data_IF_994545501486
#
_entry.id   IF_994545501486
#
_cell.length_a   1.000
_cell.length_b   1.000
_cell.length_c   1.000
_cell.angle_alpha   90.00
_cell.angle_beta   90.00
_cell.angle_gamma   90.00
#
_symmetry.space_group_name_H-M   'P 1'
#
loop_
_entity.id
_entity.type
_entity.pdbx_description
1 polymer ?
#
# COMPACT_ATOMS: atom_id res chain seq x y z
N UNK A 1 -4.87 -13.26 31.80
CA UNK A 1 -4.04 -13.62 31.11
C UNK A 1 -4.61 -13.68 29.45
N UNK A 2 -3.50 -13.33 28.62
CA UNK A 2 -3.63 -13.25 27.31
C UNK A 2 -3.03 -13.83 26.49
N UNK A 3 -2.96 -14.69 25.21
CA UNK A 3 -2.16 -14.81 24.59
C UNK A 3 -2.44 -14.24 22.95
N UNK A 4 -1.64 -13.81 22.66
CA UNK A 4 -1.45 -13.34 21.38
C UNK A 4 -0.82 -14.25 20.13
N UNK A 5 -0.66 -14.39 18.71
CA UNK A 5 -0.31 -14.66 17.73
C UNK A 5 -0.66 -14.05 16.69
N UNK A 6 0.64 -14.05 15.55
CA UNK A 6 0.35 -13.60 14.37
C UNK A 6 0.99 -14.50 13.34
N UNK A 7 0.85 -14.36 11.93
CA UNK A 7 1.53 -14.75 10.84
C UNK A 7 2.22 -13.85 9.94
N UNK A 8 3.97 -14.45 10.25
CA UNK A 8 4.40 -13.61 9.50
C UNK A 8 4.58 -13.68 7.74
N UNK A 9 3.52 -13.56 7.22
CA UNK A 9 2.90 -13.44 5.83
C UNK A 9 2.13 -12.34 5.35
N UNK A 10 3.11 -11.89 4.30
CA UNK A 10 2.48 -10.55 3.36
C UNK A 10 1.22 -11.11 2.26
N UNK A 11 0.93 -12.21 1.63
CA UNK A 11 0.05 -12.67 1.15
C UNK A 11 -1.57 -13.07 2.20
N UNK A 12 -2.67 -13.52 1.34
CA UNK A 12 -3.85 -13.94 1.91
C UNK A 12 -3.53 -15.15 2.98
N UNK A 13 -4.16 -14.97 4.03
CA UNK A 13 -3.70 -16.21 5.27
C UNK A 13 -5.03 -16.47 6.08
N UNK A 14 -5.32 -17.50 6.91
CA UNK A 14 -5.95 -17.83 7.36
C UNK A 14 -5.30 -18.36 9.12
N UNK A 15 -6.32 -17.78 9.41
CA UNK A 15 -6.29 -18.55 11.26
C UNK A 15 -7.34 -18.97 11.77
N UNK A 16 -7.42 -20.36 11.89
CA UNK A 16 -8.39 -21.26 12.19
C UNK A 16 -8.28 -21.82 14.09
N UNK A 17 -9.74 -21.36 14.74
CA UNK A 17 -9.39 -21.50 16.10
C UNK A 17 -10.68 -22.67 16.46
N UNK A 18 -10.28 -23.61 16.78
CA UNK A 18 -11.50 -24.50 17.49
C UNK A 18 -11.33 -24.86 18.75
N UNK A 19 -12.42 -25.52 19.21
CA UNK A 19 -12.49 -26.05 20.55
C UNK A 19 -12.68 -27.72 20.52
N UNK A 20 -12.18 -29.02 20.41
CA UNK A 20 -12.88 -30.47 20.21
C UNK A 20 -12.55 -31.21 21.89
N UNK A 21 -13.48 -31.65 22.42
CA UNK A 21 -13.09 -32.30 23.39
C UNK A 21 -11.92 -31.43 24.61
N UNK A 22 -12.96 -29.88 24.84
CA UNK A 22 -12.37 -29.49 25.61
C UNK A 22 -10.73 -28.91 25.48
N UNK A 23 -9.74 -29.13 24.48
CA UNK A 23 -8.80 -29.04 23.41
C UNK A 23 -9.11 -27.86 22.51
N UNK A 24 -8.11 -26.65 23.00
CA UNK A 24 -8.37 -25.09 22.02
C UNK A 24 -7.40 -25.47 20.97
N UNK A 25 -7.70 -25.73 20.08
CA UNK A 25 -6.47 -25.78 18.34
C UNK A 25 -6.19 -24.33 17.89
N UNK A 26 -5.63 -24.39 17.41
CA UNK A 26 -4.87 -22.93 16.77
C UNK A 26 -4.50 -23.11 15.44
N UNK A 27 -4.54 -23.28 14.21
CA UNK A 27 -4.22 -23.74 12.69
C UNK A 27 -3.84 -22.07 12.33
N UNK A 28 -2.84 -22.23 11.79
CA UNK A 28 -2.26 -21.13 10.44
C UNK A 28 -1.82 -21.49 9.22
N UNK A 29 -1.54 -20.39 8.44
CA UNK A 29 -1.73 -20.84 7.33
C UNK A 29 -1.80 -20.24 6.20
N UNK A 30 -1.34 -20.85 4.99
CA UNK A 30 -1.72 -19.61 3.39
C UNK A 30 -3.06 -20.16 3.73
N UNK A 31 -4.14 -19.00 2.96
CA UNK A 31 -5.49 -19.43 2.67
C UNK A 31 -5.70 -20.47 1.32
N UNK A 32 -6.29 -21.62 1.93
CA UNK A 32 -6.64 -22.88 1.17
C UNK A 32 -7.81 -22.62 0.11
N UNK A 33 -8.63 -21.21 0.35
CA UNK A 33 -9.72 -21.20 -0.60
C UNK A 33 -9.24 -19.94 -2.12
N UNK A 34 -8.14 -19.50 -1.39
CA UNK A 34 -7.67 -18.75 -2.52
C UNK A 34 -6.41 -19.11 -3.26
N UNK A 35 -5.79 -19.80 -2.58
CA UNK A 35 -4.81 -20.43 -3.71
C UNK A 35 -4.01 -22.00 -3.31
N UNK A 36 -3.34 -22.53 -4.11
CA UNK A 36 -2.93 -24.10 -4.10
C UNK A 36 -1.25 -24.16 -4.47
N UNK A 37 -0.81 -24.31 -3.25
CA UNK A 37 0.66 -24.77 -3.73
C UNK A 37 0.55 -26.11 -3.91
N UNK A 38 1.35 -26.79 -4.99
CA UNK A 38 2.04 -27.57 -5.12
C UNK A 38 3.23 -28.10 -5.09
N UNK A 39 3.66 -29.11 -3.87
CA UNK A 39 4.66 -29.31 -3.51
C UNK A 39 5.37 -30.54 -4.37
N UNK A 40 6.39 -30.04 -5.41
CA UNK A 40 6.65 -31.54 -6.27
C UNK A 40 7.89 -32.16 -5.35
N UNK A 41 7.64 -33.52 -5.95
CA UNK A 41 8.95 -34.08 -4.95
C UNK A 41 10.09 -34.13 -4.86
N UNK A 42 10.66 -34.04 -3.78
CA UNK A 42 12.04 -33.82 -3.15
C UNK A 42 12.55 -32.19 -3.13
N UNK A 43 11.26 -31.46 -3.31
CA UNK A 43 11.09 -30.05 -3.07
C UNK A 43 10.90 -30.01 -1.57
N UNK A 44 11.42 -29.16 -1.01
CA UNK A 44 11.03 -28.03 0.27
C UNK A 44 10.16 -27.26 0.43
N UNK A 45 8.79 -26.96 1.26
CA UNK A 45 8.14 -26.06 1.11
C UNK A 45 8.48 -25.73 2.57
N UNK A 46 8.73 -23.71 3.29
CA UNK A 46 8.99 -23.50 4.31
C UNK A 46 7.94 -22.59 4.65
N UNK A 47 7.15 -23.06 5.46
CA UNK A 47 6.29 -22.37 6.48
C UNK A 47 6.15 -20.81 6.70
N UNK A 48 5.62 -19.62 6.76
CA UNK A 48 5.77 -18.49 7.44
C UNK A 48 5.95 -18.82 8.50
N UNK A 49 6.84 -18.04 9.40
CA UNK A 49 6.56 -17.91 11.01
C UNK A 49 5.30 -17.82 11.47
N UNK A 50 5.31 -18.67 12.91
CA UNK A 50 3.93 -17.86 13.67
C UNK A 50 4.55 -17.23 14.95
N UNK A 51 4.45 -16.16 15.11
CA UNK A 51 4.79 -15.13 16.09
C UNK A 51 3.80 -15.34 17.19
N UNK A 52 4.11 -15.64 18.83
CA UNK A 52 3.32 -15.58 19.62
C UNK A 52 3.87 -15.25 20.89
N UNK A 53 2.75 -14.45 21.45
CA UNK A 53 3.38 -14.06 22.73
C UNK A 53 2.30 -13.86 23.76
N UNK A 54 2.63 -14.17 25.17
CA UNK A 54 1.97 -14.68 26.41
C UNK A 54 1.89 -12.61 27.07
N UNK A 55 0.90 -12.52 28.26
CA UNK A 55 0.59 -11.18 28.67
C UNK A 55 -0.21 -11.68 29.88
N UNK A 56 0.64 -11.14 31.20
CA UNK A 56 -1.03 -11.15 32.18
C UNK A 56 -0.95 -9.72 32.27
N UNK A 57 -0.79 -8.66 31.43
CA UNK A 57 -1.24 -7.43 31.95
C UNK A 57 -2.33 -7.14 30.88
N UNK A 58 -2.90 -8.01 29.90
CA UNK A 58 -4.35 -7.91 29.53
C UNK A 58 -3.77 -7.78 27.93
N UNK A 59 -4.48 -7.64 26.83
CA UNK A 59 -4.24 -7.00 25.17
C UNK A 59 -3.15 -6.23 25.44
N UNK A 60 -3.16 -4.96 25.90
CA UNK A 60 -2.65 -3.89 26.07
C UNK A 60 -0.53 -4.22 25.60
N UNK A 61 -0.64 -5.58 27.02
CA UNK A 61 0.99 -6.04 27.01
C UNK A 61 1.28 -6.82 25.41
N UNK A 62 0.13 -7.65 25.23
CA UNK A 62 0.39 -8.43 23.74
C UNK A 62 0.80 -7.12 22.75
N UNK A 63 -0.01 -6.26 22.43
CA UNK A 63 -0.07 -4.89 21.77
C UNK A 63 1.79 -4.72 21.99
N UNK A 64 1.99 -4.52 22.72
CA UNK A 64 3.18 -3.78 23.29
C UNK A 64 4.52 -4.46 22.82
N UNK A 65 4.28 -5.97 23.08
CA UNK A 65 5.27 -6.97 23.23
C UNK A 65 5.48 -7.26 21.27
N UNK A 66 4.40 -7.21 20.93
CA UNK A 66 4.30 -7.11 18.77
C UNK A 66 5.05 -6.38 18.66
N UNK A 67 4.79 -4.80 19.02
CA UNK A 67 5.24 -3.08 18.68
C UNK A 67 6.93 -3.19 18.89
N UNK A 68 7.45 -3.73 20.00
CA UNK A 68 9.12 -4.67 19.68
C UNK A 68 9.53 -5.19 19.27
N UNK A 69 9.13 -6.29 18.78
CA UNK A 69 9.35 -7.12 18.16
C UNK A 69 9.36 -6.39 16.99
N UNK A 70 8.05 -5.97 16.04
CA UNK A 70 8.17 -5.41 14.47
C UNK A 70 9.18 -4.39 14.51
N UNK A 71 9.56 -3.80 15.39
CA UNK A 71 10.76 -2.34 15.75
C UNK A 71 12.46 -3.28 15.44
N UNK A 72 12.10 -4.47 16.44
CA UNK A 72 13.17 -5.08 16.40
C UNK A 72 13.63 -5.60 15.08
N UNK A 73 12.84 -6.34 14.39
CA UNK A 73 13.34 -7.54 13.37
C UNK A 73 12.33 -7.45 12.17
N UNK A 74 11.27 -6.60 11.91
CA UNK A 74 10.67 -6.31 10.67
C UNK A 74 10.76 -4.88 10.36
N UNK A 75 10.93 -4.10 10.89
CA UNK A 75 10.57 -2.60 10.08
C UNK A 75 12.32 -2.07 10.17
N UNK A 76 12.06 -1.63 8.41
CA UNK A 76 13.55 -1.34 8.38
C UNK A 76 13.36 0.01 9.44
N UNK A 77 15.14 0.22 9.80
CA UNK A 77 14.71 1.42 11.05
C UNK A 77 13.70 1.55 11.92
N UNK A 78 13.14 0.73 12.46
CA UNK A 78 11.89 0.80 13.33
C UNK A 78 11.96 1.22 14.76
N UNK A 79 13.39 1.56 15.18
CA UNK A 79 13.72 2.48 16.31
C UNK A 79 14.14 3.68 15.76
N UNK A 80 14.02 4.41 14.81
CA UNK A 80 13.74 5.86 14.13
C UNK A 80 12.26 6.17 14.27
N UNK A 81 12.54 7.52 14.94
CA UNK A 81 11.21 8.07 14.76
C UNK A 81 11.00 8.81 13.35
N UNK A 82 9.51 8.03 13.04
CA UNK A 82 8.33 8.63 11.93
C UNK A 82 8.18 10.37 11.79
N UNK A 83 8.82 11.16 10.47
CA UNK A 83 8.46 12.11 10.39
C UNK A 83 6.67 12.72 10.35
N UNK A 84 6.93 13.65 11.43
CA UNK A 84 5.34 14.24 10.65
C UNK A 84 5.23 14.90 9.42
N UNK A 85 4.07 14.03 8.67
CA UNK A 85 3.35 13.74 7.72
C UNK A 85 2.48 14.48 7.49
N UNK A 86 2.02 14.86 6.50
CA UNK A 86 0.89 15.57 5.70
C UNK A 86 0.95 15.41 4.39
N UNK A 87 -0.49 14.94 4.28
CA UNK A 87 -0.96 13.85 2.64
C UNK A 87 -1.64 14.98 2.37
N UNK A 88 -1.64 14.76 1.01
CA UNK A 88 -2.50 15.80 -0.03
C UNK A 88 -3.75 15.60 -0.17
N UNK A 89 -4.22 14.20 0.19
CA UNK A 89 -5.16 13.94 -0.09
C UNK A 89 -6.67 14.46 0.55
N UNK A 90 -7.03 14.32 1.30
CA UNK A 90 -8.10 15.26 2.20
C UNK A 90 -8.10 16.62 2.61
N UNK A 91 -6.82 17.39 2.16
CA UNK A 91 -7.37 18.13 1.52
C UNK A 91 -7.11 19.18 -0.18
N UNK A 92 -7.16 18.47 -1.16
CA UNK A 92 -7.62 18.68 -1.89
C UNK A 92 -8.21 17.82 -3.16
N UNK A 93 -8.38 16.38 -2.76
CA UNK A 93 -8.36 15.32 -3.68
C UNK A 93 -7.58 15.26 -4.81
N UNK A 94 -8.26 15.17 -6.33
CA UNK A 94 -7.80 15.12 -7.54
C UNK A 94 -7.23 16.58 -7.26
N UNK A 95 -7.53 17.68 -7.13
CA UNK A 95 -7.46 19.28 -7.52
C UNK A 95 -6.23 19.81 -6.91
N UNK A 96 -5.25 18.68 -7.78
CA UNK A 96 -3.58 18.70 -7.27
C UNK A 96 -3.30 20.16 -8.39
N UNK A 97 -2.59 21.18 -7.90
CA UNK A 97 -1.87 22.09 -8.95
C UNK A 97 -0.16 22.37 -7.82
N UNK A 98 0.27 22.94 -9.08
CA UNK A 98 1.53 23.25 -8.27
C UNK A 98 1.87 24.56 -7.19
N UNK A 99 0.80 25.52 -7.35
CA UNK A 99 0.80 26.27 -6.33
C UNK A 99 0.37 26.05 -4.89
N UNK A 100 -0.78 25.49 -5.02
CA UNK A 100 -1.65 24.74 -3.67
C UNK A 100 -0.37 24.10 -3.02
N UNK A 101 0.40 22.91 -3.78
CA UNK A 101 0.86 22.15 -3.35
C UNK A 101 2.07 23.09 -2.87
N UNK A 102 2.74 23.54 -3.42
CA UNK A 102 3.76 24.70 -2.69
C UNK A 102 3.23 25.37 -1.40
N UNK A 103 2.03 26.18 -1.23
CA UNK A 103 1.24 26.38 0.11
C UNK A 103 0.91 25.69 0.96
N UNK A 104 0.72 24.00 0.42
CA UNK A 104 0.56 22.94 1.78
C UNK A 104 1.77 22.45 2.14
N UNK A 105 2.70 22.59 1.75
CA UNK A 105 4.44 22.38 1.96
C UNK A 105 5.10 23.37 2.65
N UNK A 106 4.35 24.93 2.34
CA UNK A 106 4.51 26.29 3.58
C UNK A 106 3.72 25.83 4.64
N UNK A 107 2.94 26.17 4.87
CA UNK A 107 1.79 25.58 5.90
C UNK A 107 2.01 24.50 7.09
N UNK A 108 2.73 22.95 6.55
CA UNK A 108 3.00 22.14 6.88
C UNK A 108 4.70 22.29 7.92
N UNK A 109 5.20 22.67 7.06
CA UNK A 109 6.67 22.98 7.55
C UNK A 109 6.22 24.30 8.60
N UNK A 110 5.43 25.36 8.67
CA UNK A 110 5.43 26.11 9.18
C UNK A 110 4.94 25.72 11.21
N UNK A 111 4.05 24.47 11.17
CA UNK A 111 3.62 24.18 11.55
C UNK A 111 4.57 22.68 12.51
N UNK A 112 5.93 23.23 12.28
CA UNK A 112 6.95 21.86 12.55
C UNK A 112 6.69 20.33 11.76
N UNK A 113 6.17 20.33 11.16
CA UNK A 113 6.30 19.05 10.11
C UNK A 113 7.74 18.86 9.23
N UNK A 114 7.40 17.66 8.66
CA UNK A 114 9.09 17.28 8.00
C UNK A 114 8.95 16.59 6.59
N UNK A 115 7.35 15.99 6.43
CA UNK A 115 7.20 15.56 5.34
C UNK A 115 6.01 15.53 5.36
N UNK A 116 5.99 16.01 2.86
CA UNK A 116 4.55 16.53 2.52
C UNK A 116 4.81 15.33 1.20
N UNK A 117 3.29 14.80 1.81
CA UNK A 117 3.30 13.51 0.59
C UNK A 117 2.16 14.33 -0.67
N UNK A 118 2.51 14.37 -1.62
CA UNK A 118 1.29 14.27 -2.97
C UNK A 118 0.84 13.49 -2.91
N UNK A 119 -0.51 12.73 -2.71
CA UNK A 119 -1.66 11.73 -2.92
C UNK A 119 -1.87 12.10 -5.20
N UNK A 120 -2.95 11.13 -4.98
CA UNK A 120 -3.50 10.58 -6.11
C UNK A 120 -3.79 11.99 -7.09
N UNK A 121 -4.01 11.93 -7.89
CA UNK A 121 -4.37 13.34 -9.16
C UNK A 121 -3.29 14.20 -9.76
N UNK A 122 -2.29 13.79 -9.93
CA UNK A 122 -0.73 14.31 -10.06
C UNK A 122 -0.43 13.90 -11.92
N UNK A 123 -1.12 12.87 -11.97
CA UNK A 123 -0.29 11.67 -12.89
C UNK A 123 -1.68 11.75 -14.36
N UNK A 124 -1.28 11.63 -15.35
CA UNK A 124 -1.59 11.53 -16.98
C UNK A 124 -1.64 12.25 -17.73
N UNK A 125 -1.35 11.99 -19.19
CA UNK A 125 -1.49 12.58 -20.36
C UNK A 125 -2.63 12.47 -20.84
N UNK A 126 -2.68 11.55 -21.89
CA UNK A 126 -4.17 11.27 -22.54
C UNK A 126 -5.23 11.13 -21.97
N UNK A 127 -4.80 10.45 -20.63
CA UNK A 127 -6.15 10.70 -19.75
C UNK A 127 -6.18 11.20 -18.51
N UNK A 128 -6.16 12.53 -18.65
CA UNK A 128 -5.92 13.53 -16.93
C UNK A 128 -7.10 12.59 -15.97
N UNK A 129 -5.82 12.41 -14.92
CA UNK A 129 -6.33 12.04 -13.59
C UNK A 129 -7.21 13.11 -12.67
N UNK A 130 -8.35 13.13 -12.98
CA UNK A 130 -9.41 13.83 -12.47
C UNK A 130 -10.29 12.93 -11.47
N UNK A 131 -10.64 11.50 -11.28
CA UNK A 131 -11.20 10.95 -10.69
C UNK A 131 -10.49 9.22 -10.50
N UNK A 132 -11.33 8.46 -10.03
CA UNK A 132 -10.63 7.18 -10.09
C UNK A 132 -11.01 6.38 -11.34
N UNK A 133 -11.47 6.86 -12.24
CA UNK A 133 -11.70 5.95 -13.57
C UNK A 133 -10.93 6.61 -14.81
N UNK A 134 -9.84 7.24 -14.55
CA UNK A 134 -8.89 7.60 -15.34
C UNK A 134 -7.36 7.06 -15.31
N UNK A 135 -6.79 7.51 -15.74
CA UNK A 135 -5.01 6.94 -16.10
C UNK A 135 -4.51 6.19 -14.83
N UNK A 136 -4.89 5.69 -14.09
CA UNK A 136 -4.20 5.17 -12.77
C UNK A 136 -3.27 3.79 -13.72
N UNK A 137 -2.10 4.06 -13.28
CA UNK A 137 -1.21 3.12 -14.42
C UNK A 137 -0.41 4.03 -15.35
N UNK A 138 -0.61 5.23 -15.41
CA UNK A 138 0.14 6.18 -16.16
C UNK A 138 0.86 7.17 -15.55
N UNK A 139 2.02 6.87 -14.71
CA UNK A 139 3.03 7.74 -13.94
C UNK A 139 3.05 8.86 -14.65
N UNK A 140 2.72 9.11 -15.58
CA UNK A 140 3.66 10.28 -16.45
C UNK A 140 2.68 11.83 -16.02
N UNK A 141 3.65 12.89 -15.45
CA UNK A 141 3.58 14.14 -14.94
C UNK A 141 2.15 14.62 -15.98
N UNK A 142 0.98 15.47 -14.95
CA UNK A 142 -0.05 16.29 -15.63
C UNK A 142 0.56 17.48 -15.89
N UNK A 143 1.14 17.90 -17.30
CA UNK A 143 1.68 19.21 -17.32
C UNK A 143 0.58 20.23 -17.76
N UNK A 144 -0.77 20.29 -17.23
CA UNK A 144 -0.98 20.81 -17.33
C UNK A 144 -1.64 21.11 -15.55
N UNK A 145 -1.79 20.96 -14.35
CA UNK A 145 -1.03 20.37 -13.13
C UNK A 145 -0.13 21.08 -12.82
N UNK A 146 0.51 20.73 -12.83
CA UNK A 146 2.28 20.88 -12.41
C UNK A 146 3.02 21.13 -13.34
N UNK A 147 3.17 22.41 -14.38
CA UNK A 147 3.68 23.11 -15.25
C UNK A 147 5.72 22.72 -15.16
N UNK A 148 6.17 23.27 -14.27
CA UNK A 148 7.43 22.90 -13.91
C UNK A 148 7.77 21.25 -13.29
N UNK A 149 6.92 20.34 -12.98
CA UNK A 149 6.78 18.98 -12.98
C UNK A 149 7.50 18.47 -11.56
N UNK A 150 7.62 17.26 -11.18
CA UNK A 150 8.16 17.29 -9.98
C UNK A 150 9.44 17.64 -9.92
N UNK A 151 10.16 18.11 -10.37
CA UNK A 151 11.05 18.92 -9.92
C UNK A 151 11.06 20.47 -9.31
N UNK A 152 10.30 20.99 -9.86
CA UNK A 152 9.20 22.25 -9.23
C UNK A 152 9.21 21.92 -7.77
N UNK A 153 8.28 20.73 -7.65
CA UNK A 153 7.95 20.67 -6.09
C UNK A 153 9.26 20.07 -5.39
N UNK A 154 10.28 19.07 -5.89
CA UNK A 154 11.33 19.05 -4.92
C UNK A 154 12.08 20.36 -4.32
N UNK A 155 12.43 20.79 -5.24
CA UNK A 155 12.86 22.08 -4.89
C UNK A 155 11.91 23.26 -3.93
N UNK A 156 10.55 23.29 -4.07
CA UNK A 156 9.78 23.96 -3.05
C UNK A 156 9.91 23.37 -1.90
N UNK A 157 9.68 21.62 -1.74
CA UNK A 157 9.58 21.07 -0.84
C UNK A 157 11.42 21.43 0.08
N UNK A 158 12.77 21.19 -0.50
CA UNK A 158 13.71 22.00 -0.04
C UNK A 158 14.13 23.52 0.50
N UNK A 159 13.09 24.23 -0.47
CA UNK A 159 13.04 25.34 0.37
C UNK A 159 12.45 26.17 1.34
N UNK A 160 11.38 24.92 1.70
CA UNK A 160 10.59 24.60 2.94
C UNK A 160 11.32 24.11 4.10
N UNK A 161 12.63 23.19 3.67
CA UNK A 161 13.15 22.22 4.45
C UNK A 161 12.86 21.01 4.93
N UNK A 162 11.77 20.49 4.39
CA UNK A 162 10.70 19.28 4.60
C UNK A 162 11.27 18.59 3.41
N UNK A 163 10.76 16.94 3.40
CA UNK A 163 10.93 15.99 2.66
C UNK A 163 9.51 16.08 1.60
N UNK A 164 9.66 15.58 0.82
CA UNK A 164 8.85 15.25 -0.24
C UNK A 164 8.07 14.02 -0.67
N UNK A 165 7.29 13.39 -0.38
CA UNK A 165 6.65 12.00 -0.91
C UNK A 165 5.48 11.89 -2.07
N UNK A 166 5.23 11.12 -2.75
CA UNK A 166 4.78 10.65 -3.66
C UNK A 166 3.77 9.57 -3.52
N UNK A 167 2.25 9.30 -3.85
CA UNK A 167 1.45 8.19 -3.95
C UNK A 167 2.18 8.11 -5.54
N UNK A 168 1.71 6.46 -5.25
CA UNK A 168 1.72 5.03 -6.20
C UNK A 168 0.76 4.00 -6.22
N UNK A 169 0.37 3.52 -7.02
CA UNK A 169 -0.74 2.41 -6.99
C UNK A 169 -0.25 1.55 -8.37
N UNK A 170 0.74 0.99 -7.95
CA UNK A 170 1.25 0.11 -9.25
C UNK A 170 0.49 -1.10 -9.53
N UNK A 171 -0.30 -1.95 -8.42
CA UNK A 171 -0.77 -3.00 -8.90
C UNK A 171 -2.05 -3.10 -9.44
N UNK A 172 -2.54 -1.52 -10.02
CA UNK A 172 -3.69 -1.65 -10.94
C UNK A 172 -3.87 -0.57 -11.42
N UNK A 173 -4.33 -0.99 -13.02
CA UNK A 173 -4.48 0.11 -13.70
C UNK A 173 -6.33 0.36 -13.75
N UNK A 174 -6.31 1.90 -14.61
CA UNK A 174 -7.64 1.76 -15.35
C UNK A 174 -7.96 1.45 -16.92
N UNK A 175 -9.06 0.40 -17.01
CA UNK A 175 -9.48 0.62 -18.50
C UNK A 175 -9.19 2.31 -19.13
N UNK A 176 -9.51 3.06 -18.95
CA UNK A 176 -8.95 4.27 -19.99
C UNK A 176 -7.36 4.96 -18.76
N UNK A 177 -6.59 4.11 -19.54
CA UNK A 177 -5.11 4.25 -19.62
C UNK A 177 -4.28 4.03 -20.36
N UNK A 178 -3.56 5.09 -21.14
CA UNK A 178 -2.29 4.20 -21.86
C UNK A 178 -1.64 2.94 -21.78
N UNK A 179 -1.46 2.54 -20.68
CA UNK A 179 -0.82 1.47 -19.93
C UNK A 179 -1.84 0.39 -20.36
N UNK A 180 -3.21 0.23 -20.11
CA UNK A 180 -4.10 -0.80 -20.59
C UNK A 180 -4.02 -0.43 -22.42
N UNK A 181 -4.25 0.18 -22.67
CA UNK A 181 -4.10 0.10 -24.44
C UNK A 181 -2.93 -0.51 -25.03
N UNK A 182 -1.55 -0.27 -24.40
CA UNK A 182 -0.53 -0.52 -24.57
C UNK A 182 -0.28 -2.19 -24.15
N UNK A 183 -0.69 -2.63 -22.62
CA UNK A 183 -0.56 -3.82 -22.33
C UNK A 183 -1.52 -4.33 -22.09
N UNK A 184 -2.61 -4.83 -22.53
CA UNK A 184 -3.96 -5.43 -22.22
C UNK A 184 -3.39 -6.79 -21.60
N UNK A 185 -2.37 -7.48 -22.26
CA UNK A 185 -1.93 -8.81 -21.48
C UNK A 185 -1.61 -8.83 -20.31
N UNK A 186 -1.31 -7.59 -19.60
CA UNK A 186 -0.62 -7.72 -18.04
C UNK A 186 -1.83 -7.25 -17.28
N UNK A 187 -2.83 -7.66 -17.32
CA UNK A 187 -3.91 -7.79 -16.22
C UNK A 187 -4.77 -9.32 -16.14
N UNK A 188 -4.81 -9.44 -14.74
CA UNK A 188 -5.05 -10.40 -14.38
C UNK A 188 -6.21 -10.91 -14.53
N UNK A 189 -6.42 -12.16 -15.16
CA UNK A 189 -7.60 -12.61 -15.58
C UNK A 189 -7.88 -13.94 -15.80
N UNK A 190 -8.82 -14.68 -15.52
CA UNK A 190 -8.98 -16.32 -15.67
C UNK A 190 -9.44 -16.20 -17.09
N UNK A 191 -8.85 -17.64 -17.52
CA UNK A 191 -9.10 -18.41 -18.86
C UNK A 191 -10.51 -18.16 -19.66
N UNK A 192 -11.22 -17.28 -20.23
CA UNK A 192 -12.84 -17.40 -21.04
C UNK A 192 -13.42 -16.90 -20.24
N UNK A 193 -12.60 -16.04 -19.72
CA UNK A 193 -13.79 -14.87 -18.53
C UNK A 193 -13.67 -13.74 -18.88
N UNK A 194 -14.64 -12.21 -18.62
CA UNK A 194 -14.15 -11.79 -18.66
C UNK A 194 -13.36 -10.91 -17.66
N UNK A 195 -13.02 -9.91 -17.92
CA UNK A 195 -12.02 -9.23 -16.53
C UNK A 195 -12.45 -8.52 -15.83
N UNK A 196 -12.68 -8.74 -14.36
CA UNK A 196 -13.26 -8.74 -13.06
C UNK A 196 -12.77 -6.82 -12.98
N UNK A 197 -13.48 -6.03 -12.80
CA UNK A 197 -12.86 -4.61 -12.53
C UNK A 197 -13.26 -4.09 -11.11
N UNK A 198 -12.79 -3.42 -10.13
CA UNK A 198 -12.85 -2.90 -9.10
C UNK A 198 -13.25 -1.55 -9.01
N UNK A 199 -13.71 -1.15 -7.88
CA UNK A 199 -14.21 0.70 -8.16
C UNK A 199 -14.59 1.24 -9.36
N UNK A 200 -15.68 0.99 -9.11
CA UNK A 200 -16.84 1.79 -10.19
C UNK A 200 -16.43 1.03 -12.10
N UNK A 201 -16.06 0.05 -11.78
CA UNK A 201 -15.99 -0.81 -12.61
C UNK A 201 -14.94 -0.21 -14.12
N UNK A 202 -14.11 -0.03 -13.49
CA UNK A 202 -12.93 0.73 -14.47
C UNK A 202 -11.42 0.24 -13.96
N UNK A 203 -11.19 0.03 -12.60
CA UNK A 203 -9.36 -0.90 -12.37
C UNK A 203 -9.76 -2.36 -12.44
N UNK A 204 -8.51 -2.35 -13.54
CA UNK A 204 -7.84 -3.50 -13.59
C UNK A 204 -6.90 -4.48 -12.68
N UNK A 205 -6.88 -5.39 -12.26
CA UNK A 205 -5.23 -5.88 -11.25
C UNK A 205 -4.86 -6.25 -12.40
N UNK A 206 -3.03 -5.53 -12.18
CA UNK A 206 -1.89 -6.10 -12.73
C UNK A 206 -1.40 -7.33 -12.36
N UNK A 207 -0.81 -7.88 -13.47
CA UNK A 207 0.36 -8.91 -12.73
C UNK A 207 1.49 -8.88 -12.76
N UNK A 208 1.88 -8.50 -11.64
CA UNK A 208 3.52 -8.08 -11.54
C UNK A 208 4.25 -8.89 -11.42
N UNK A 209 4.34 -10.31 -11.92
CA UNK A 209 5.00 -11.28 -12.13
C UNK A 209 5.59 -11.06 -13.64
N UNK A 210 5.08 -10.13 -14.81
CA UNK A 210 5.54 -9.74 -15.72
C UNK A 210 7.38 -8.90 -15.68
#
# INVERSE_FOLDING_TARGET
NVFGGTLAWTGTYLIKMDVRNTKFNISAGINEETAHYILDAKKKFVTPEFAMTYSTTGKGGVSRAFHRWARAYKLNQGNVPHDILLNSWEGVYFDINEQGMDQMMGDIAAMGGELFVMDDGWFGDKYPRKNDSYALGDWTVDKTKLPGGLQSLLDNARKHGIRFGIWLEPEMANTKSELYEKHPEWIIKAPEREVVCARGGTQVVLDLSN
#
